data_IF_962275155159
#
_entry.id   IF_962275155159
#
_cell.length_a   1.000
_cell.length_b   1.000
_cell.length_c   1.000
_cell.angle_alpha   90.00
_cell.angle_beta   90.00
_cell.angle_gamma   90.00
#
_symmetry.space_group_name_H-M   'P 1'
#
loop_
_entity.id
_entity.type
_entity.pdbx_description
1 polymer ?
#
# COMPACT_ATOMS: atom_id res chain seq x y z
N UNK A 1 -25.29 14.03 8.85
CA UNK A 1 -24.74 13.42 9.82
C UNK A 1 -23.37 12.80 9.38
N UNK A 2 -22.31 13.70 8.87
CA UNK A 2 -21.14 13.27 8.04
C UNK A 2 -19.81 13.65 9.19
N UNK A 3 -19.63 13.15 10.12
CA UNK A 3 -18.41 13.36 11.00
C UNK A 3 -17.15 11.90 11.05
N UNK A 4 -17.02 11.20 9.92
CA UNK A 4 -16.11 10.41 9.00
C UNK A 4 -14.89 11.36 8.84
N UNK A 5 -14.59 12.87 9.62
CA UNK A 5 -13.22 13.11 9.83
C UNK A 5 -11.92 11.84 9.67
N UNK A 6 -11.10 11.02 9.09
CA UNK A 6 -10.23 10.15 9.62
C UNK A 6 -9.20 11.06 9.96
N UNK A 7 -9.22 10.90 10.81
CA UNK A 7 -7.61 11.40 12.10
C UNK A 7 -6.38 11.50 11.48
N UNK A 8 -6.38 10.22 10.21
CA UNK A 8 -5.08 10.44 9.93
C UNK A 8 -4.45 11.36 9.11
N UNK A 9 -3.68 12.15 9.82
CA UNK A 9 -3.15 13.41 8.76
C UNK A 9 -2.15 12.54 7.85
N UNK A 10 -2.06 12.01 6.56
CA UNK A 10 -0.96 12.25 5.68
C UNK A 10 0.43 13.33 5.95
N UNK A 11 1.27 13.23 6.61
CA UNK A 11 2.30 13.97 6.38
C UNK A 11 3.24 13.85 5.70
N UNK A 12 3.44 14.86 5.15
CA UNK A 12 4.73 14.95 4.00
C UNK A 12 5.68 14.46 4.69
N UNK A 13 6.65 14.31 3.45
CA UNK A 13 7.93 14.05 3.96
C UNK A 13 8.83 15.07 3.92
N UNK A 14 10.12 14.99 4.69
CA UNK A 14 10.69 16.22 4.82
C UNK A 14 11.50 16.73 3.35
N UNK A 15 11.83 18.16 3.08
CA UNK A 15 11.99 18.32 2.18
C UNK A 15 13.87 17.15 2.03
N UNK A 16 14.44 17.18 3.04
CA UNK A 16 15.77 16.97 2.83
C UNK A 16 15.74 15.36 2.37
N UNK A 17 15.14 14.56 3.39
CA UNK A 17 14.76 13.34 2.91
C UNK A 17 14.15 13.25 1.42
N UNK A 18 13.32 13.79 0.71
CA UNK A 18 13.16 13.65 -0.45
C UNK A 18 14.36 13.89 -1.47
N UNK A 19 15.35 15.33 -1.15
CA UNK A 19 16.55 15.15 -1.99
C UNK A 19 17.75 13.90 -2.03
N UNK A 20 17.30 13.36 -0.62
CA UNK A 20 18.34 12.27 -0.40
C UNK A 20 17.74 10.47 -0.95
N UNK A 21 16.58 10.64 -1.08
CA UNK A 21 16.16 9.74 -1.76
C UNK A 21 16.34 9.89 -3.26
N UNK A 22 16.20 10.99 -3.89
CA UNK A 22 16.52 11.28 -5.41
C UNK A 22 17.68 11.26 -5.74
N UNK A 23 18.83 11.67 -4.71
CA UNK A 23 20.46 11.67 -5.24
C UNK A 23 20.65 9.92 -4.83
N UNK A 24 19.92 9.35 -3.87
CA UNK A 24 20.40 7.61 -3.93
C UNK A 24 20.16 7.09 -5.60
N UNK A 25 18.77 7.27 -5.73
CA UNK A 25 17.90 6.99 -7.00
C UNK A 25 18.98 7.36 -8.62
N UNK A 26 19.31 8.70 -8.26
CA UNK A 26 20.10 8.76 -9.76
C UNK A 26 21.49 8.32 -9.38
N UNK A 27 21.95 8.15 -8.10
CA UNK A 27 23.40 7.76 -8.15
C UNK A 27 23.41 6.65 -8.54
N UNK A 28 22.08 5.45 -8.34
CA UNK A 28 21.66 3.90 -8.85
C UNK A 28 22.00 4.14 -10.36
N UNK A 29 21.13 5.26 -10.72
CA UNK A 29 21.21 5.10 -12.31
C UNK A 29 22.51 5.38 -13.04
N UNK A 30 23.16 6.46 -12.36
CA UNK A 30 24.47 6.81 -12.68
C UNK A 30 25.86 6.05 -12.94
N UNK A 31 25.52 4.81 -12.05
CA UNK A 31 26.81 4.08 -11.94
C UNK A 31 26.43 2.51 -12.48
N UNK A 32 25.02 2.27 -12.58
CA UNK A 32 24.07 1.00 -13.15
C UNK A 32 24.69 0.28 -14.34
N UNK A 33 25.38 1.42 -15.36
CA UNK A 33 26.13 1.14 -16.68
C UNK A 33 27.81 0.58 -16.20
N UNK A 34 28.40 1.35 -15.15
CA UNK A 34 29.75 0.64 -14.28
C UNK A 34 29.80 -1.00 -14.60
N UNK A 35 28.42 -1.53 -13.63
CA UNK A 35 28.20 -3.05 -13.38
C UNK A 35 28.38 -3.68 -14.82
N UNK A 36 28.46 -3.27 -15.92
CA UNK A 36 28.40 -3.80 -17.20
C UNK A 36 29.54 -3.46 -18.42
N UNK A 37 30.66 -2.60 -17.13
CA UNK A 37 31.80 -2.42 -17.68
C UNK A 37 31.58 -1.33 -18.79
N UNK A 38 30.88 -0.69 -18.83
CA UNK A 38 30.74 1.16 -19.58
C UNK A 38 30.41 2.35 -18.65
N UNK A 39 31.05 3.20 -18.97
CA UNK A 39 31.24 4.75 -18.29
C UNK A 39 30.20 4.71 -17.36
N UNK A 40 30.08 5.14 -16.21
CA UNK A 40 29.35 5.96 -15.58
C UNK A 40 28.09 7.17 -16.48
N UNK A 41 27.01 7.29 -16.36
CA UNK A 41 26.61 8.64 -16.54
C UNK A 41 26.61 9.56 -16.25
N UNK A 42 27.73 10.52 -16.18
CA UNK A 42 28.47 11.77 -15.80
C UNK A 42 27.17 12.81 -15.08
N UNK A 43 26.26 13.04 -16.57
CA UNK A 43 25.01 13.57 -15.99
C UNK A 43 24.44 13.43 -15.06
N UNK A 44 23.85 11.88 -15.15
CA UNK A 44 23.08 11.64 -13.60
C UNK A 44 24.18 11.68 -12.47
N UNK A 45 25.57 11.46 -12.70
CA UNK A 45 25.66 11.57 -11.65
C UNK A 45 26.15 13.07 -10.85
N UNK A 46 26.04 14.12 -11.79
CA UNK A 46 25.95 15.56 -11.27
C UNK A 46 25.02 15.72 -10.45
N UNK A 47 23.58 15.45 -11.73
CA UNK A 47 22.14 15.91 -10.86
C UNK A 47 22.23 14.82 -9.40
N UNK A 48 22.65 13.85 -9.12
CA UNK A 48 22.75 13.25 -7.85
C UNK A 48 23.50 14.13 -6.60
N UNK A 49 24.55 14.19 -7.28
CA UNK A 49 25.25 15.49 -6.48
C UNK A 49 24.39 16.79 -5.96
N UNK A 50 24.53 17.31 -7.30
CA UNK A 50 23.52 18.94 -7.21
C UNK A 50 22.29 18.02 -5.82
N UNK A 51 21.59 17.17 -5.96
CA UNK A 51 20.46 16.58 -5.21
C UNK A 51 21.00 16.39 -3.71
N UNK A 52 21.88 15.79 -3.64
CA UNK A 52 22.40 15.61 -1.94
C UNK A 52 23.01 17.13 -1.53
N UNK A 53 23.83 17.77 -2.45
CA UNK A 53 24.07 18.98 -2.06
C UNK A 53 23.02 19.93 -1.62
N UNK A 54 21.34 20.19 -2.59
CA UNK A 54 20.95 20.88 -1.80
C UNK A 54 19.83 20.00 -0.79
N UNK A 55 20.10 19.20 -0.42
CA UNK A 55 19.49 18.56 1.05
C UNK A 55 20.31 18.42 1.54
N UNK A 56 21.43 18.98 1.83
CA UNK A 56 22.44 19.43 2.86
C UNK A 56 22.25 20.71 2.87
N UNK A 57 22.20 21.80 2.15
CA UNK A 57 22.45 22.80 2.18
C UNK A 57 21.78 23.87 2.11
N UNK A 58 20.94 23.37 1.48
CA UNK A 58 19.62 24.40 1.22
C UNK A 58 18.41 23.45 0.56
N UNK A 59 17.58 22.79 1.72
CA UNK A 59 16.51 21.86 2.02
C UNK A 59 15.16 22.70 1.37
N UNK A 60 15.55 24.28 1.53
CA UNK A 60 14.31 24.47 1.26
C UNK A 60 13.87 24.83 -0.54
N UNK A 61 14.86 24.79 -1.18
CA UNK A 61 14.91 24.91 -2.97
C UNK A 61 13.97 23.62 -3.12
N UNK A 62 14.19 22.44 -2.50
CA UNK A 62 13.60 21.29 -2.78
C UNK A 62 11.72 21.13 -2.15
N UNK A 63 11.11 21.90 -1.89
CA UNK A 63 9.87 22.48 -1.14
C UNK A 63 9.23 22.20 -2.49
N UNK A 64 9.16 22.85 -3.62
CA UNK A 64 8.41 22.52 -4.78
C UNK A 64 8.37 21.73 -5.33
N UNK A 65 9.35 20.64 -5.93
CA UNK A 65 9.14 19.35 -5.93
C UNK A 65 9.11 18.48 -5.43
N UNK A 66 9.20 18.61 -4.21
CA UNK A 66 8.47 17.45 -3.02
C UNK A 66 7.08 17.76 -3.10
N UNK A 67 6.21 18.89 -3.14
CA UNK A 67 5.20 18.96 -3.02
C UNK A 67 4.36 18.05 -3.95
N UNK A 68 5.00 18.35 -5.47
CA UNK A 68 4.47 17.80 -6.44
C UNK A 68 4.77 16.50 -6.31
N UNK A 69 5.46 15.78 -5.94
CA UNK A 69 6.20 14.25 -5.99
C UNK A 69 5.25 13.80 -5.00
N UNK A 70 4.86 14.61 -3.96
CA UNK A 70 3.79 14.10 -2.94
C UNK A 70 2.74 13.84 -3.56
N UNK A 71 1.85 15.17 -3.94
CA UNK A 71 0.47 15.09 -4.58
C UNK A 71 0.66 13.45 -5.87
N UNK A 72 1.55 13.50 -6.68
CA UNK A 72 1.50 12.27 -7.22
C UNK A 72 1.85 11.00 -6.96
N UNK A 73 2.53 11.22 -5.48
CA UNK A 73 2.00 9.77 -4.75
C UNK A 73 1.06 9.12 -3.89
N UNK A 74 0.34 10.81 -3.84
CA UNK A 74 -1.23 10.68 -3.38
C UNK A 74 -2.55 9.93 -4.54
N UNK A 75 -2.09 10.46 -5.70
CA UNK A 75 -3.21 9.90 -7.08
C UNK A 75 -2.30 8.83 -7.22
N UNK A 76 -1.04 8.21 -6.89
CA UNK A 76 -0.75 6.73 -7.78
C UNK A 76 -0.91 5.96 -6.77
N UNK A 77 -0.98 6.39 -5.46
CA UNK A 77 -1.37 5.69 -4.20
C UNK A 77 -2.86 4.92 -4.60
N UNK A 78 -3.62 6.22 -4.57
CA UNK A 78 -5.36 5.90 -4.95
C UNK A 78 -5.77 5.36 -6.09
N UNK A 79 -4.55 5.09 -7.21
CA UNK A 79 -4.93 4.10 -8.35
C UNK A 79 -4.06 2.83 -8.06
N UNK A 80 -2.94 2.83 -7.16
CA UNK A 80 -2.36 1.83 -7.00
C UNK A 80 -3.34 0.41 -6.11
N UNK A 81 -3.58 1.24 -4.85
CA UNK A 81 -4.82 0.66 -3.58
C UNK A 81 -5.88 0.05 -4.30
N UNK A 82 -6.65 0.30 -5.25
CA UNK A 82 -7.62 -0.51 -5.76
C UNK A 82 -7.33 -1.85 -6.65
N UNK A 83 -6.32 -1.83 -7.27
CA UNK A 83 -5.99 -2.49 -8.27
C UNK A 83 -5.29 -3.77 -7.28
N UNK A 84 -4.09 -3.21 -6.29
CA UNK A 84 -3.76 -4.61 -5.32
C UNK A 84 -4.52 -4.96 -4.93
N UNK A 85 -5.62 -4.38 -4.25
CA UNK A 85 -6.94 -4.67 -3.52
C UNK A 85 -7.91 -6.01 -4.45
N UNK A 86 -7.86 -5.52 -5.33
CA UNK A 86 -8.47 -6.39 -6.71
C UNK A 86 -7.58 -7.52 -6.55
N UNK A 87 -6.01 -7.59 -7.24
CA UNK A 87 -5.19 -8.79 -7.39
C UNK A 87 -5.46 -9.90 -6.20
N UNK A 88 -5.09 -9.31 -4.92
CA UNK A 88 -5.63 -10.31 -3.80
C UNK A 88 -7.33 -10.93 -3.52
N UNK A 89 -8.22 -9.96 -3.65
CA UNK A 89 -9.51 -10.50 -4.51
C UNK A 89 -9.38 -11.66 -5.18
N UNK A 90 -8.64 -11.41 -6.65
CA UNK A 90 -8.61 -12.24 -7.34
C UNK A 90 -7.89 -13.78 -7.16
N UNK A 91 -6.49 -13.64 -6.45
CA UNK A 91 -5.72 -14.07 -6.07
C UNK A 91 -5.59 -15.24 -5.00
N UNK A 92 -6.29 -14.61 -4.31
CA UNK A 92 -6.65 -14.97 -2.71
C UNK A 92 -7.64 -15.42 -2.38
N UNK A 93 -9.08 -14.22 -2.65
CA UNK A 93 -10.57 -15.03 -2.01
C UNK A 93 -10.78 -15.64 -3.19
N UNK A 94 -10.59 -15.26 -4.51
CA UNK A 94 -11.55 -16.22 -5.76
C UNK A 94 -11.32 -17.93 -5.20
N UNK A 95 -9.68 -18.21 -5.59
CA UNK A 95 -9.81 -19.02 -5.65
C UNK A 95 -10.06 -19.99 -4.40
N UNK A 96 -9.49 -19.80 -2.51
CA UNK A 96 -10.10 -19.82 -2.05
C UNK A 96 -11.74 -20.06 -1.98
N UNK A 97 -12.47 -19.02 -2.24
CA UNK A 97 -13.83 -19.56 -2.81
C UNK A 97 -14.11 -20.85 -3.46
N UNK A 98 -13.62 -20.89 -4.68
CA UNK A 98 -13.59 -22.24 -5.52
C UNK A 98 -13.30 -22.99 -5.21
N UNK A 99 -11.95 -23.44 -4.33
CA UNK A 99 -11.46 -24.59 -3.67
C UNK A 99 -13.05 -25.09 -2.48
N UNK A 100 -13.29 -23.84 -1.62
CA UNK A 100 -14.30 -24.36 -0.96
C UNK A 100 -15.57 -25.03 -1.49
N UNK A 101 -16.06 -24.38 -2.73
CA UNK A 101 -17.25 -25.04 -2.98
C UNK A 101 -16.37 -26.34 -4.12
N UNK A 102 -15.66 -26.46 -4.35
CA UNK A 102 -15.37 -27.62 -5.15
C UNK A 102 -15.01 -29.25 -4.35
N UNK A 103 -14.78 -28.67 -2.78
CA UNK A 103 -14.22 -29.29 -1.27
C UNK A 103 -16.46 -29.72 -0.98
N UNK A 104 -17.13 -29.60 -1.36
CA UNK A 104 -18.23 -29.22 -0.79
C UNK A 104 -18.74 -28.48 0.24
N UNK A 105 -18.11 -27.89 0.62
CA UNK A 105 -17.70 -27.06 2.29
C UNK A 105 -18.67 -25.80 1.90
N UNK A 106 -19.95 -25.58 2.56
CA UNK A 106 -20.42 -24.44 2.67
C UNK A 106 -20.46 -23.94 4.08
N UNK A 107 -19.42 -22.88 4.26
CA UNK A 107 -19.22 -22.47 5.17
C UNK A 107 -19.77 -21.17 5.83
N UNK A 108 -21.08 -20.93 4.83
CA UNK A 108 -21.74 -19.74 5.32
C UNK A 108 -22.95 -20.28 5.38
N UNK A 109 -23.39 -21.40 5.17
CA UNK A 109 -24.75 -21.98 5.20
C UNK A 109 -25.63 -20.92 3.89
N UNK A 110 -25.26 -20.54 2.97
CA UNK A 110 -25.56 -19.85 1.80
C UNK A 110 -26.63 -21.13 0.91
N UNK A 111 -26.54 -22.20 1.07
CA UNK A 111 -27.47 -23.22 0.34
C UNK A 111 -29.26 -23.17 1.16
N UNK A 112 -30.02 -22.52 0.50
CA UNK A 112 -31.77 -22.23 0.86
C UNK A 112 -31.70 -23.66 1.33
N UNK A 113 -31.91 -24.41 2.38
CA UNK A 113 -32.94 -25.50 2.61
C UNK A 113 -34.68 -24.89 2.92
N UNK A 114 -35.42 -25.27 1.88
CA UNK A 114 -36.83 -25.07 1.63
C UNK A 114 -37.57 -25.94 2.46
N UNK A 115 -37.43 -27.32 2.85
CA UNK A 115 -37.76 -27.62 4.37
C UNK A 115 -37.53 -26.95 6.04
N UNK A 116 -36.90 -26.35 5.62
CA UNK A 116 -36.25 -25.95 7.17
C UNK A 116 -36.97 -25.09 7.44
N UNK A 117 -37.37 -25.17 9.17
CA UNK A 117 -38.34 -24.43 10.03
C UNK A 117 -38.38 -23.13 10.27
N UNK A 118 -36.42 -23.47 10.67
CA UNK A 118 -35.64 -21.78 10.93
C UNK A 118 -34.43 -22.10 10.35
N UNK A 119 -33.87 -21.44 9.89
CA UNK A 119 -32.32 -20.80 9.65
C UNK A 119 -31.79 -20.71 11.32
N UNK A 120 -32.23 -20.12 12.10
CA UNK A 120 -31.73 -19.78 13.56
C UNK A 120 -31.08 -20.63 13.89
N UNK A 121 -29.98 -20.36 14.25
CA UNK A 121 -28.80 -21.05 14.53
C UNK A 121 -28.89 -20.90 16.61
N UNK A 122 -29.83 -21.93 17.22
CA UNK A 122 -29.43 -21.95 18.47
C UNK A 122 -28.55 -22.20 19.13
N UNK A 123 -27.91 -21.64 20.08
CA UNK A 123 -27.20 -21.13 21.35
C UNK A 123 -27.20 -22.27 21.81
N UNK A 124 -26.10 -23.16 22.08
CA UNK A 124 -26.34 -24.15 23.09
C UNK A 124 -25.36 -23.57 24.36
N UNK A 125 -24.48 -22.65 24.43
CA UNK A 125 -24.10 -22.60 25.77
C UNK A 125 -24.82 -20.77 26.14
N UNK A 126 -25.29 -20.54 27.27
CA UNK A 126 -25.31 -19.38 27.83
C UNK A 126 -24.41 -18.75 27.64
N UNK A 127 -25.01 -16.84 27.65
CA UNK A 127 -23.91 -16.32 26.96
C UNK A 127 -23.10 -15.62 28.38
N UNK A 128 -21.78 -16.10 28.16
CA UNK A 128 -20.66 -15.56 29.27
C UNK A 128 -20.46 -13.88 29.45
N UNK A 129 -19.98 -13.83 30.08
CA UNK A 129 -19.06 -12.17 29.96
C UNK A 129 -18.11 -11.83 28.91
N UNK A 130 -17.80 -10.64 28.61
CA UNK A 130 -17.33 -9.85 27.80
C UNK A 130 -15.59 -10.26 28.14
N UNK A 131 -15.57 -10.47 29.17
CA UNK A 131 -14.10 -10.50 29.85
C UNK A 131 -13.36 -12.03 29.87
N UNK A 132 -14.62 -13.36 29.37
CA UNK A 132 -14.55 -14.34 29.45
C UNK A 132 -14.71 -14.98 28.08
N UNK A 133 -14.64 -14.43 26.74
CA UNK A 133 -14.78 -14.87 25.62
C UNK A 133 -12.90 -14.80 24.52
N UNK A 134 -12.53 -14.78 25.47
CA UNK A 134 -10.85 -15.22 24.86
C UNK A 134 -10.44 -16.38 25.67
#
# INVERSE_FOLDING_TARGET
MNDHKSNVTVDMGSERNFGFVFAVVFSLFAFFPVLRGHDPRWTLAAIAALFALLALFAPAALKWPNRIWFRFGLILGAIIAPIIMALVFLVAFIPTGLLLRLTGKDLLSLRLEPEAESYWIERTTPPMSMRLQY
#
